data_IF_255686439183
#
_entry.id   IF_255686439183
#
_cell.length_a   1.000
_cell.length_b   1.000
_cell.length_c   1.000
_cell.angle_alpha   90.00
_cell.angle_beta   90.00
_cell.angle_gamma   90.00
#
_symmetry.space_group_name_H-M   'P 1'
#
loop_
_entity.id
_entity.type
_entity.pdbx_description
1 polymer ?
#
# COMPACT_ATOMS: atom_id res chain seq x y z
N UNK A 1 -68.67 -0.96 -23.48
CA UNK A 1 -67.38 -0.55 -23.66
C UNK A 1 -66.41 -1.44 -22.28
N UNK A 2 -66.06 -2.73 -22.94
CA UNK A 2 -64.99 -3.97 -22.35
C UNK A 2 -63.37 -3.39 -22.87
N UNK A 3 -62.69 -2.94 -21.63
CA UNK A 3 -61.02 -3.40 -21.87
C UNK A 3 -60.84 -3.10 -20.34
N UNK A 4 -60.52 -4.43 -19.62
CA UNK A 4 -59.82 -4.52 -18.48
C UNK A 4 -58.84 -4.97 -19.08
N UNK A 5 -57.72 -4.51 -19.03
CA UNK A 5 -56.39 -5.30 -19.74
C UNK A 5 -55.27 -5.26 -18.20
N UNK A 6 -55.52 -6.51 -17.37
CA UNK A 6 -54.35 -6.55 -16.64
C UNK A 6 -52.80 -7.22 -17.67
N UNK A 7 -52.59 -5.71 -17.60
CA UNK A 7 -50.93 -6.58 -18.30
C UNK A 7 -49.94 -6.32 -16.89
N UNK A 8 -50.29 -7.76 -16.32
CA UNK A 8 -48.67 -7.76 -15.34
C UNK A 8 -48.04 -7.94 -16.12
N UNK A 9 -46.56 -6.72 -16.08
CA UNK A 9 -45.58 -7.55 -16.81
C UNK A 9 -44.57 -8.25 -14.97
N UNK A 10 -44.86 -9.40 -15.53
CA UNK A 10 -43.72 -9.70 -14.79
C UNK A 10 -42.30 -9.31 -14.77
N UNK A 11 -42.15 -8.84 -13.93
CA UNK A 11 -40.12 -8.44 -13.09
C UNK A 11 -39.83 -10.06 -13.37
N UNK A 12 -39.19 -10.17 -14.22
CA UNK A 12 -38.18 -11.56 -14.55
C UNK A 12 -36.84 -10.85 -13.39
N UNK A 13 -36.95 -11.83 -12.64
CA UNK A 13 -35.89 -11.98 -11.62
C UNK A 13 -34.64 -12.68 -12.64
N UNK A 14 -33.91 -12.12 -13.04
CA UNK A 14 -32.36 -11.95 -13.70
C UNK A 14 -31.62 -12.53 -12.35
N UNK A 15 -31.80 -13.39 -11.49
CA UNK A 15 -30.92 -14.13 -10.72
C UNK A 15 -30.25 -14.90 -11.07
N UNK A 16 -29.52 -14.13 -11.72
CA UNK A 16 -28.35 -14.89 -12.36
C UNK A 16 -26.95 -13.66 -13.09
N UNK A 17 -26.79 -13.01 -11.39
CA UNK A 17 -25.30 -12.00 -11.32
C UNK A 17 -24.97 -11.67 -10.30
N UNK A 18 -25.51 -12.03 -8.77
CA UNK A 18 -24.96 -11.73 -7.89
C UNK A 18 -23.94 -12.27 -7.15
N UNK A 19 -24.01 -13.74 -7.41
CA UNK A 19 -23.19 -14.33 -7.16
C UNK A 19 -21.47 -14.23 -7.96
N UNK A 20 -21.61 -14.16 -8.66
CA UNK A 20 -20.17 -13.96 -9.69
C UNK A 20 -19.24 -12.86 -9.33
N UNK A 21 -20.23 -11.47 -8.75
CA UNK A 21 -19.76 -10.38 -8.48
C UNK A 21 -19.05 -10.36 -6.90
N UNK A 22 -20.11 -11.13 -6.34
CA UNK A 22 -19.48 -11.11 -4.60
C UNK A 22 -18.46 -12.30 -4.94
N UNK A 23 -18.15 -13.58 -5.08
CA UNK A 23 -17.28 -14.13 -5.28
C UNK A 23 -15.33 -13.49 -5.96
N UNK A 24 -15.60 -13.04 -7.44
CA UNK A 24 -15.00 -12.00 -7.99
C UNK A 24 -14.36 -11.22 -6.92
N UNK A 25 -15.13 -10.25 -5.93
CA UNK A 25 -14.72 -8.96 -4.89
C UNK A 25 -13.75 -10.11 -3.32
N UNK A 26 -14.59 -11.24 -3.00
CA UNK A 26 -13.88 -11.85 -2.33
C UNK A 26 -12.26 -12.54 -2.80
N UNK A 27 -12.39 -12.64 -4.02
CA UNK A 27 -10.67 -13.48 -4.40
C UNK A 27 -10.11 -12.37 -5.01
N UNK A 28 -10.76 -11.22 -5.57
CA UNK A 28 -9.61 -9.64 -5.20
C UNK A 28 -9.41 -9.35 -4.12
N UNK A 29 -10.45 -9.43 -2.86
CA UNK A 29 -9.77 -9.53 -1.77
C UNK A 29 -9.11 -9.91 -0.86
N UNK A 30 -9.22 -11.45 -1.07
CA UNK A 30 -7.95 -12.12 -0.43
C UNK A 30 -6.69 -12.27 -1.53
N UNK A 31 -6.92 -11.81 -2.24
CA UNK A 31 -5.47 -11.51 -3.46
C UNK A 31 -4.20 -10.60 -2.40
N UNK A 32 -5.37 -9.28 -2.64
CA UNK A 32 -4.26 -8.43 -1.68
C UNK A 32 -4.09 -7.87 -0.83
N UNK A 33 -4.75 -8.97 0.47
CA UNK A 33 -4.39 -9.47 1.40
C UNK A 33 -3.41 -10.22 1.45
N UNK A 34 -3.18 -11.13 0.69
CA UNK A 34 -2.06 -11.96 0.68
C UNK A 34 -0.88 -11.57 0.40
N UNK A 35 -1.55 -10.45 -0.58
CA UNK A 35 -0.33 -9.36 -1.24
C UNK A 35 0.35 -8.35 -0.13
N UNK A 36 -0.38 -8.15 0.58
CA UNK A 36 -0.28 -7.22 1.80
C UNK A 36 0.60 -8.00 2.85
N UNK A 37 -0.03 -9.20 3.35
CA UNK A 37 1.17 -9.99 4.40
C UNK A 37 2.15 -10.38 3.85
N UNK A 38 2.45 -10.24 2.39
CA UNK A 38 4.00 -10.78 1.72
C UNK A 38 4.71 -9.65 1.58
N UNK A 39 4.43 -8.34 1.19
CA UNK A 39 5.31 -6.94 1.02
C UNK A 39 5.13 -6.69 2.53
N UNK A 40 4.22 -6.94 3.88
CA UNK A 40 4.61 -7.01 5.04
C UNK A 40 5.56 -7.56 5.55
N UNK A 41 6.20 -9.08 5.46
CA UNK A 41 7.01 -9.84 5.57
C UNK A 41 8.26 -9.60 4.92
N UNK A 42 7.88 -9.28 3.69
CA UNK A 42 9.18 -8.90 2.99
C UNK A 42 9.85 -7.47 3.66
N UNK A 43 9.09 -6.30 3.68
CA UNK A 43 9.63 -5.14 4.69
C UNK A 43 10.06 -5.63 5.87
N UNK A 44 9.75 -6.34 6.77
CA UNK A 44 10.47 -6.68 7.91
C UNK A 44 12.15 -7.20 7.80
N UNK A 45 11.75 -8.55 7.21
CA UNK A 45 13.13 -8.88 6.61
C UNK A 45 14.44 -7.63 6.27
N UNK A 46 13.80 -7.12 5.18
CA UNK A 46 14.61 -5.81 5.15
C UNK A 46 14.95 -4.99 6.05
N UNK A 47 14.08 -4.71 6.69
CA UNK A 47 14.38 -3.60 7.68
C UNK A 47 15.70 -4.25 9.15
N UNK A 48 15.18 -5.73 9.35
CA UNK A 48 16.03 -6.27 10.16
C UNK A 48 17.73 -6.60 9.27
N UNK A 49 17.42 -7.00 7.94
CA UNK A 49 18.74 -6.90 7.33
C UNK A 49 19.42 -5.12 7.43
N UNK A 50 18.86 -4.53 6.98
CA UNK A 50 19.65 -3.03 6.76
C UNK A 50 20.49 -2.73 8.59
N UNK A 51 19.54 -2.73 9.78
CA UNK A 51 19.71 -2.68 10.80
C UNK A 51 21.35 -3.54 11.41
N UNK A 52 21.10 -4.62 10.50
CA UNK A 52 22.47 -5.60 10.70
C UNK A 52 23.67 -5.27 10.18
N UNK A 53 22.96 -4.48 8.98
CA UNK A 53 24.37 -3.90 8.26
C UNK A 53 24.92 -2.64 9.21
N UNK A 54 23.99 -2.26 9.74
CA UNK A 54 24.14 -0.71 10.12
C UNK A 54 25.36 -0.67 11.22
N UNK A 55 24.68 -1.49 12.20
CA UNK A 55 25.14 -1.91 13.41
C UNK A 55 26.72 -2.70 12.77
N UNK A 56 26.92 -3.20 11.98
CA UNK A 56 28.80 -3.62 11.78
C UNK A 56 29.44 -2.41 11.07
N UNK A 57 28.73 -1.02 10.77
CA UNK A 57 29.33 -0.21 9.97
C UNK A 57 30.05 0.80 11.18
N UNK A 58 31.41 1.69 10.57
CA UNK A 58 32.14 2.00 11.62
C UNK A 58 31.38 3.75 11.59
N UNK A 59 31.89 4.19 12.46
CA UNK A 59 30.99 5.82 12.57
C UNK A 59 31.31 6.72 11.20
N UNK A 60 32.33 6.76 11.10
CA UNK A 60 32.64 7.51 9.56
C UNK A 60 31.43 6.92 8.44
N UNK A 61 31.37 5.90 8.33
CA UNK A 61 30.79 5.13 7.11
C UNK A 61 29.29 5.46 7.24
N UNK A 62 28.57 5.68 8.42
CA UNK A 62 27.46 5.54 8.91
C UNK A 62 27.05 7.20 8.64
N UNK A 63 27.73 8.14 8.61
CA UNK A 63 27.44 9.51 8.63
C UNK A 63 27.48 9.33 7.13
N UNK A 64 28.17 9.06 6.30
CA UNK A 64 28.28 8.84 4.45
C UNK A 64 27.07 7.99 3.85
N UNK A 65 26.60 7.21 5.03
CA UNK A 65 25.48 6.40 4.48
C UNK A 65 23.79 7.38 5.05
N UNK A 66 24.37 8.06 5.97
CA UNK A 66 23.22 9.24 6.03
C UNK A 66 22.86 10.44 5.32
N UNK A 67 23.90 10.64 5.04
CA UNK A 67 23.94 11.61 4.05
C UNK A 67 23.43 11.33 2.38
N UNK A 68 23.75 10.26 2.24
CA UNK A 68 23.34 9.18 0.83
C UNK A 68 22.23 9.16 1.11
N UNK A 69 21.84 8.82 2.14
CA UNK A 69 20.31 8.12 2.47
C UNK A 69 19.25 9.46 2.44
N UNK A 70 19.81 10.69 2.70
CA UNK A 70 18.79 11.61 3.35
C UNK A 70 18.51 12.55 1.64
N UNK A 71 19.84 12.27 0.88
CA UNK A 71 19.65 12.96 -0.32
C UNK A 71 18.92 12.32 -1.41
N UNK A 72 18.41 10.82 -0.99
CA UNK A 72 17.80 9.87 -2.17
C UNK A 72 16.36 10.19 -1.51
N UNK A 73 15.97 10.39 -0.28
CA UNK A 73 14.95 10.25 0.04
C UNK A 73 14.32 12.20 -0.29
N UNK A 74 14.79 12.92 -0.13
CA UNK A 74 14.45 14.60 -0.93
C UNK A 74 14.52 14.20 -2.37
N UNK A 75 15.23 13.01 -2.98
CA UNK A 75 14.99 12.70 -4.51
C UNK A 75 13.25 12.43 -4.67
N UNK A 76 13.43 11.29 -3.76
CA UNK A 76 11.99 10.53 -3.64
C UNK A 76 10.66 11.67 -3.63
N UNK A 77 10.97 11.91 -2.47
CA UNK A 77 9.96 13.56 -2.27
C UNK A 77 9.24 14.30 -2.81
N UNK A 78 10.24 14.73 -4.13
CA UNK A 78 10.60 15.51 -5.01
C UNK A 78 9.97 14.71 -6.68
N UNK A 79 9.78 13.64 -6.29
CA UNK A 79 9.64 12.67 -7.66
C UNK A 79 7.91 13.64 -7.89
N UNK A 80 7.98 13.45 -9.63
CA UNK A 80 6.12 14.34 -10.21
C UNK A 80 5.49 12.89 -9.14
N UNK A 81 4.07 13.93 -8.80
CA UNK A 81 3.46 13.32 -8.43
C UNK A 81 2.99 12.99 -6.88
N UNK A 82 4.20 12.95 -6.36
CA UNK A 82 4.27 13.10 -4.96
C UNK A 82 3.51 13.81 -4.08
N UNK A 83 3.59 15.21 -4.58
CA UNK A 83 2.98 15.91 -4.03
C UNK A 83 1.28 16.01 -3.91
N UNK A 84 0.91 15.31 -4.60
CA UNK A 84 -0.91 14.87 -4.76
C UNK A 84 -1.53 13.97 -3.57
N UNK A 85 -0.32 12.90 -3.67
CA UNK A 85 -0.55 12.04 -2.20
C UNK A 85 -0.92 12.42 -1.02
N UNK A 86 -1.56 11.53 -0.25
CA UNK A 86 -2.66 12.49 1.11
C UNK A 86 -1.77 12.43 2.07
N UNK A 87 -1.77 13.27 2.91
CA UNK A 87 -1.02 14.01 4.02
C UNK A 87 -0.71 12.68 4.65
N UNK A 88 -1.55 11.43 4.84
CA UNK A 88 -0.50 10.41 6.07
C UNK A 88 0.72 9.33 4.82
N UNK A 89 0.52 9.60 3.76
CA UNK A 89 1.76 8.99 2.90
C UNK A 89 2.60 9.74 3.43
N UNK A 90 2.80 10.89 3.12
CA UNK A 90 3.54 11.71 3.59
C UNK A 90 4.41 11.68 5.23
N UNK A 91 3.01 12.05 6.15
CA UNK A 91 3.66 11.51 7.02
C UNK A 91 4.47 10.37 8.13
N UNK A 92 3.77 9.10 7.28
CA UNK A 92 4.31 7.72 7.09
C UNK A 92 5.60 7.63 6.38
N UNK A 93 5.94 8.05 5.52
CA UNK A 93 7.29 8.55 5.16
C UNK A 93 8.04 9.25 6.50
N UNK A 94 7.84 10.10 6.51
CA UNK A 94 8.48 10.98 7.39
C UNK A 94 8.98 10.34 8.76
N UNK A 95 8.30 9.81 9.46
CA UNK A 95 8.46 8.84 10.29
C UNK A 95 9.18 7.90 10.27
N UNK A 96 9.49 7.23 9.06
CA UNK A 96 10.23 5.72 8.69
C UNK A 96 11.80 6.20 8.59
N UNK A 97 12.02 7.63 7.78
CA UNK A 97 13.07 8.59 7.85
C UNK A 97 13.80 8.73 8.39
N UNK A 98 13.13 9.12 10.17
CA UNK A 98 13.40 9.70 11.30
C UNK A 98 13.64 8.18 12.08
N UNK A 99 13.09 7.25 11.87
CA UNK A 99 13.82 5.85 12.60
C UNK A 99 15.28 5.48 11.69
N UNK A 100 15.46 5.18 10.40
CA UNK A 100 16.51 5.08 10.18
C UNK A 100 17.77 6.40 9.98
N UNK A 101 17.24 7.62 10.37
CA UNK A 101 17.83 8.72 11.16
C UNK A 101 18.61 8.52 12.23
N UNK A 102 18.18 7.82 13.34
CA UNK A 102 18.28 7.64 14.18
C UNK A 102 19.26 6.42 14.56
N UNK A 103 19.24 5.19 13.56
CA UNK A 103 19.73 4.05 13.65
C UNK A 103 21.36 4.26 12.99
N UNK A 104 21.37 5.51 12.03
CA UNK A 104 23.06 6.36 11.30
C UNK A 104 22.99 6.79 12.56
N UNK A 105 22.85 7.24 13.56
CA UNK A 105 23.56 8.08 14.64
C UNK A 105 24.74 7.47 14.78
#
# INVERSE_FOLDING_TARGET
MQASSTHRAACGDDGKSAGSSVDLLTQLSSLQSDALIQYGARLIVAGELLEAILASLMPATRAEVRAAFDARIRRVLNAPGTSDLPECYHSTIAAEVDHFNEALR
#
